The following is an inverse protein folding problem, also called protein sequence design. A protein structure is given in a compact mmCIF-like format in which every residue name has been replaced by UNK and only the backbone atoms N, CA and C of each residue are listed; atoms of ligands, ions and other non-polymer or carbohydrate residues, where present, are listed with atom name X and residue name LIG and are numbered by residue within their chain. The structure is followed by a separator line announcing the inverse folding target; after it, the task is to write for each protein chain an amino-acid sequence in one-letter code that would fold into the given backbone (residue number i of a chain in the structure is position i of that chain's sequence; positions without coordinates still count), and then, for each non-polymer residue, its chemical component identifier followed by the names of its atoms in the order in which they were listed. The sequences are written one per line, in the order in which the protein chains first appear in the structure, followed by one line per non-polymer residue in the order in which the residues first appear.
data_IF_108605156291
#
_entry.id   IF_108605156291
#
_cell.length_a   1.000
_cell.length_b   1.000
_cell.length_c   1.000
_cell.angle_alpha   90.00
_cell.angle_beta   90.00
_cell.angle_gamma   90.00
#
_symmetry.space_group_name_H-M   'P 1'
#
loop_
_entity.id
_entity.type
_entity.pdbx_description
1 polymer ?
#
# COMPACT_ATOMS: atom_id res chain seq x y z
N UNK A 1 38.94 21.46 30.59
CA UNK A 1 38.01 20.49 31.30
C UNK A 1 36.64 20.78 30.77
N UNK A 2 35.86 22.11 31.12
CA UNK A 2 34.72 22.24 30.65
C UNK A 2 34.29 22.08 29.11
N UNK A 3 35.67 22.36 28.10
CA UNK A 3 35.06 22.02 26.67
C UNK A 3 34.83 20.65 26.46
N UNK A 4 35.76 19.93 27.32
CA UNK A 4 35.77 18.18 27.34
C UNK A 4 34.43 18.02 27.22
N UNK A 5 33.73 18.46 28.67
CA UNK A 5 32.52 17.90 29.44
C UNK A 5 31.09 18.44 28.34
N UNK A 6 31.10 19.59 27.44
CA UNK A 6 30.36 20.09 26.87
C UNK A 6 30.26 19.04 25.47
N UNK A 7 31.38 18.79 24.79
CA UNK A 7 31.84 17.88 23.48
C UNK A 7 31.55 16.38 23.89
N UNK A 8 31.56 15.80 25.00
CA UNK A 8 31.20 14.58 25.45
C UNK A 8 29.56 14.49 26.24
N UNK A 9 29.19 16.23 26.40
CA UNK A 9 27.24 15.93 26.26
C UNK A 9 27.08 16.17 24.76
N UNK A 10 27.37 16.47 24.01
CA UNK A 10 27.17 16.60 22.48
C UNK A 10 27.08 15.61 22.14
N UNK A 11 27.85 14.79 21.89
CA UNK A 11 28.76 13.25 21.62
C UNK A 11 26.77 12.23 22.36
N UNK A 12 26.84 12.27 23.69
CA UNK A 12 25.67 11.45 24.03
C UNK A 12 24.08 11.86 23.94
N UNK A 13 24.15 13.27 23.41
CA UNK A 13 22.65 13.71 23.21
C UNK A 13 22.85 13.14 21.37
N UNK A 14 24.05 13.00 20.40
CA UNK A 14 24.25 12.59 19.63
C UNK A 14 23.98 10.96 19.29
N UNK A 15 24.12 10.91 20.40
CA UNK A 15 24.22 9.37 20.30
C UNK A 15 22.59 8.83 21.07
N UNK A 16 22.10 9.21 21.63
CA UNK A 16 20.45 8.98 22.03
C UNK A 16 19.37 9.58 20.76
N UNK A 17 19.70 10.49 20.07
CA UNK A 17 18.94 11.25 18.64
C UNK A 17 19.09 9.52 18.07
N UNK A 18 20.13 9.05 17.60
CA UNK A 18 20.76 8.31 16.28
C UNK A 18 19.86 7.14 16.97
N UNK A 19 19.89 6.91 18.22
CA UNK A 19 19.40 5.53 19.26
C UNK A 19 17.34 5.57 18.95
N UNK A 20 17.16 6.91 19.00
CA UNK A 20 16.07 7.38 18.99
C UNK A 20 15.50 7.07 17.47
N UNK A 21 16.09 7.52 16.90
CA UNK A 21 16.03 7.27 14.94
C UNK A 21 15.63 5.96 14.82
N UNK A 22 16.78 5.00 15.35
CA UNK A 22 16.78 3.67 14.73
C UNK A 22 15.99 2.67 15.56
N UNK A 23 15.39 3.56 16.88
CA UNK A 23 13.83 2.66 17.64
C UNK A 23 12.72 2.97 16.96
N UNK A 24 12.70 4.06 16.31
CA UNK A 24 11.12 4.48 15.83
C UNK A 24 11.36 4.21 14.18
N UNK A 25 12.73 3.93 13.65
CA UNK A 25 12.50 3.39 11.93
C UNK A 25 12.38 1.85 12.61
N UNK A 26 12.65 0.97 13.37
CA UNK A 26 12.37 -0.49 13.65
C UNK A 26 11.11 -0.90 13.63
N UNK A 27 10.40 0.12 14.88
CA UNK A 27 8.62 0.21 14.80
C UNK A 27 7.86 0.49 13.61
N UNK A 28 8.45 1.50 12.96
CA UNK A 28 7.83 2.10 11.74
C UNK A 28 7.69 0.46 10.78
N UNK A 29 9.03 -0.24 10.15
CA UNK A 29 9.31 -1.09 9.45
C UNK A 29 8.42 -2.19 10.44
N UNK A 30 8.14 -2.14 11.46
CA UNK A 30 7.64 -3.43 12.06
C UNK A 30 5.73 -3.25 11.54
N UNK A 31 5.48 -2.33 11.86
CA UNK A 31 4.10 -1.65 11.74
C UNK A 31 3.50 -2.19 10.26
N UNK A 32 4.72 -1.50 9.23
CA UNK A 32 4.30 -1.17 7.86
C UNK A 32 4.58 -3.27 7.53
N UNK A 33 5.88 -3.81 7.83
CA UNK A 33 5.82 -5.59 7.58
C UNK A 33 4.29 -6.16 8.44
N UNK A 34 3.80 -5.49 8.82
CA UNK A 34 2.45 -6.37 9.97
C UNK A 34 1.35 -5.72 8.96
N UNK A 35 1.28 -4.76 8.71
CA UNK A 35 0.30 -4.07 7.58
C UNK A 35 0.55 -5.24 6.30
N UNK A 36 1.63 -5.16 5.65
CA UNK A 36 1.89 -5.83 3.95
C UNK A 36 1.47 -7.15 4.64
N UNK A 37 1.69 -8.26 5.83
CA UNK A 37 1.48 -9.11 5.84
C UNK A 37 -0.17 -9.42 5.86
N UNK A 38 -1.25 -8.57 6.29
CA UNK A 38 -2.53 -8.49 6.31
C UNK A 38 -2.94 -8.27 5.07
N UNK A 39 -2.32 -7.86 4.24
CA UNK A 39 -2.69 -7.34 2.89
C UNK A 39 -2.88 -7.86 1.57
N UNK A 40 -3.89 -8.21 1.39
CA UNK A 40 -4.70 -8.97 0.16
C UNK A 40 -4.92 -7.82 -1.11
N UNK A 41 -4.35 -8.63 -2.13
CA UNK A 41 -5.09 -7.46 -3.83
C UNK A 41 -6.46 -8.18 -3.76
N UNK A 42 -7.17 -7.08 -4.53
CA UNK A 42 -8.52 -7.36 -4.51
C UNK A 42 -8.98 -6.60 -6.42
N UNK A 43 -9.66 -7.30 -6.47
CA UNK A 43 -10.32 -6.56 -7.53
C UNK A 43 -11.30 -5.63 -6.99
N UNK A 44 -11.50 -4.42 -7.78
CA UNK A 44 -12.33 -3.37 -7.16
C UNK A 44 -12.50 -2.02 -8.37
N UNK A 45 -13.97 -2.08 -8.86
CA UNK A 45 -14.65 -1.31 -9.90
C UNK A 45 -15.02 -0.06 -9.32
N UNK A 46 -15.07 0.96 -9.95
CA UNK A 46 -15.11 2.47 -9.75
C UNK A 46 -15.96 3.19 -10.87
N UNK A 47 -17.07 2.95 -10.52
CA UNK A 47 -17.69 4.07 -11.43
C UNK A 47 -17.91 5.50 -11.39
N UNK A 48 -17.36 6.56 -12.17
CA UNK A 48 -17.49 7.76 -11.87
C UNK A 48 -17.46 9.13 -13.18
N UNK A 49 -18.19 9.58 -13.22
CA UNK A 49 -18.23 10.45 -14.20
C UNK A 49 -18.26 10.13 -15.41
N UNK A 50 -18.84 9.20 -15.63
CA UNK A 50 -19.52 8.14 -17.17
C UNK A 50 -17.94 7.62 -17.59
N UNK A 51 -17.21 6.77 -16.63
CA UNK A 51 -16.28 6.31 -16.93
C UNK A 51 -16.22 4.75 -15.94
N UNK A 52 -15.98 3.63 -16.21
CA UNK A 52 -16.25 3.17 -15.05
C UNK A 52 -14.47 2.43 -15.54
N UNK A 53 -13.96 2.68 -13.96
CA UNK A 53 -12.58 2.18 -13.93
C UNK A 53 -12.73 0.68 -13.30
N UNK A 54 -11.61 -0.17 -13.58
CA UNK A 54 -11.67 -1.69 -13.03
C UNK A 54 -10.02 -1.71 -12.45
N UNK A 55 -9.72 -1.50 -11.39
CA UNK A 55 -8.61 -1.40 -10.52
C UNK A 55 -8.32 -2.63 -9.92
N UNK A 56 -7.22 -3.00 -9.56
CA UNK A 56 -6.63 -3.77 -8.85
C UNK A 56 -5.63 -2.98 -7.52
N UNK A 57 -6.42 -3.51 -6.54
CA UNK A 57 -5.91 -2.52 -5.06
C UNK A 57 -5.28 -3.45 -3.80
N UNK A 58 -4.75 -3.24 -3.10
CA UNK A 58 -3.68 -4.10 -2.07
C UNK A 58 -4.08 -3.72 -1.19
N UNK A 59 -5.20 -3.78 -0.07
CA UNK A 59 -5.93 -3.60 1.31
C UNK A 59 -5.58 -4.35 1.94
N UNK A 60 -5.49 -3.57 3.32
CA UNK A 60 -5.44 -4.16 4.74
C UNK A 60 -7.06 -4.01 4.94
N UNK A 61 -7.71 -4.56 6.22
CA UNK A 61 -8.78 -5.06 6.53
C UNK A 61 -8.53 -4.91 8.01
N UNK A 62 -9.68 -4.78 8.54
CA UNK A 62 -9.72 -5.16 10.53
C UNK A 62 -10.53 -6.02 10.68
N UNK A 63 -10.43 -6.80 11.79
CA UNK A 63 -11.39 -7.49 12.27
C UNK A 63 -13.02 -7.68 12.02
N UNK A 64 -12.99 -6.65 11.94
CA UNK A 64 -14.52 -6.65 11.66
C UNK A 64 -14.72 -6.65 9.77
N UNK A 65 -14.08 -6.81 9.46
CA UNK A 65 -13.69 -6.82 7.63
C UNK A 65 -13.97 -5.48 6.67
N UNK A 66 -13.73 -4.56 7.56
CA UNK A 66 -13.95 -2.89 7.05
C UNK A 66 -12.18 -2.94 6.91
N UNK A 67 -12.43 -1.56 5.41
CA UNK A 67 -11.34 -1.43 4.96
C UNK A 67 -10.64 -0.64 6.47
N UNK A 68 -9.14 -0.88 6.19
CA UNK A 68 -8.54 -0.24 7.15
C UNK A 68 -7.41 0.45 6.15
N UNK A 69 -7.42 0.31 5.34
CA UNK A 69 -5.62 1.07 4.56
C UNK A 69 -5.61 0.58 2.98
N UNK A 70 -5.22 0.81 2.35
CA UNK A 70 -5.02 0.88 0.84
C UNK A 70 -3.67 1.75 0.48
N UNK A 71 -3.13 -0.04 0.62
CA UNK A 71 -1.34 0.59 0.44
C UNK A 71 -0.65 0.07 -1.16
N UNK A 72 -1.80 -0.02 -2.14
CA UNK A 72 -0.87 0.25 -3.63
C UNK A 72 -2.67 -0.49 -4.59
N UNK A 73 -2.13 0.62 -5.31
CA UNK A 73 -3.25 1.01 -6.71
C UNK A 73 -2.93 1.12 -8.26
N UNK A 74 -3.39 -0.29 -8.79
CA UNK A 74 -3.28 -0.14 -10.27
C UNK A 74 -4.31 -0.21 -11.16
N UNK A 75 -4.51 0.44 -11.98
CA UNK A 75 -5.49 0.72 -13.42
C UNK A 75 -5.25 -0.24 -14.10
N UNK A 76 -6.50 -0.64 -14.00
CA UNK A 76 -6.38 -2.21 -15.40
C UNK A 76 -7.18 -0.81 -16.29
N UNK A 77 -7.78 -1.06 -16.29
CA UNK A 77 -8.77 -0.22 -17.44
C UNK A 77 -9.74 1.15 -17.02
N UNK A 78 -9.66 2.08 -17.90
CA UNK A 78 -10.70 3.09 -17.77
C UNK A 78 -11.48 2.91 -19.18
N UNK A 79 -13.03 2.59 -18.64
CA UNK A 79 -14.05 2.56 -20.22
C UNK A 79 -15.17 3.98 -20.01
N UNK A 80 -15.23 4.36 -21.36
CA UNK A 80 -16.57 4.82 -21.13
C UNK A 80 -17.80 4.55 -21.33
N UNK A 81 -18.22 4.83 -19.86
CA UNK A 81 -19.83 4.32 -20.19
C UNK A 81 -20.93 4.58 -21.17
N UNK A 82 -20.68 5.60 -22.22
CA UNK A 82 -20.86 5.22 -23.55
C UNK A 82 -20.13 4.59 -24.67
N UNK A 83 -19.28 3.85 -24.33
CA UNK A 83 -18.56 3.02 -25.57
C UNK A 83 -19.38 1.98 -25.88
N UNK A 84 -19.40 1.58 -27.00
CA UNK A 84 -20.57 0.63 -27.97
C UNK A 84 -20.01 -0.76 -27.14
N UNK A 85 -18.86 -0.74 -27.16
CA UNK A 85 -18.06 -1.92 -26.76
C UNK A 85 -17.41 -2.14 -25.53
N UNK A 86 -18.22 -1.45 -24.93
CA UNK A 86 -18.45 -1.25 -23.28
C UNK A 86 -17.94 -2.94 -22.47
N UNK A 87 -19.08 -3.46 -22.69
CA UNK A 87 -19.38 -4.92 -22.44
C UNK A 87 -18.32 -5.74 -22.39
N UNK A 88 -17.65 -5.94 -23.41
CA UNK A 88 -16.60 -7.07 -23.91
C UNK A 88 -15.32 -6.20 -23.28
N UNK A 89 -14.97 -4.79 -23.03
CA UNK A 89 -13.61 -4.07 -23.17
C UNK A 89 -14.25 -3.98 -20.74
N UNK A 90 -15.16 -4.55 -20.44
CA UNK A 90 -15.68 -4.65 -19.41
C UNK A 90 -14.95 -6.35 -18.81
N UNK A 91 -15.42 -7.16 -19.37
CA UNK A 91 -15.33 -8.17 -19.41
C UNK A 91 -13.54 -8.87 -19.64
N UNK A 92 -13.14 -8.32 -20.45
CA UNK A 92 -11.17 -8.33 -20.74
C UNK A 92 -10.69 -7.63 -19.88
N UNK A 93 -11.31 -6.55 -19.23
CA UNK A 93 -10.30 -5.81 -18.50
C UNK A 93 -10.60 -6.28 -16.99
N UNK A 94 -11.61 -7.39 -16.73
CA UNK A 94 -12.27 -8.23 -15.15
C UNK A 94 -11.33 -9.25 -15.43
N UNK A 95 -11.26 -9.94 -16.82
CA UNK A 95 -10.14 -10.94 -16.97
C UNK A 95 -8.70 -10.85 -16.90
N UNK A 96 -8.43 -10.12 -17.31
CA UNK A 96 -7.31 -9.06 -16.89
C UNK A 96 -6.68 -8.55 -15.21
N UNK A 97 -7.82 -7.90 -14.58
CA UNK A 97 -7.42 -7.80 -13.30
C UNK A 97 -7.38 -9.20 -12.22
N UNK A 98 -8.33 -10.45 -12.51
CA UNK A 98 -8.42 -11.74 -12.10
C UNK A 98 -7.07 -12.24 -12.16
N UNK A 99 -6.42 -12.24 -13.19
CA UNK A 99 -4.95 -12.82 -13.48
C UNK A 99 -4.13 -11.78 -13.16
N UNK A 100 -4.02 -10.71 -12.81
CA UNK A 100 -2.89 -9.78 -12.13
C UNK A 100 -2.87 -10.62 -10.51
N UNK A 101 -4.06 -9.82 -9.89
CA UNK A 101 -4.79 -10.29 -8.79
C UNK A 101 -3.51 -11.34 -8.52
N UNK A 102 -3.91 -12.52 -9.25
CA UNK A 102 -3.36 -14.00 -8.69
C UNK A 102 -1.78 -13.82 -9.06
N UNK A 103 -1.08 -13.50 -9.98
CA UNK A 103 0.25 -13.21 -10.58
C UNK A 103 0.92 -12.12 -8.99
N UNK A 104 0.51 -11.16 -8.33
CA UNK A 104 0.45 -10.16 -7.46
C UNK A 104 0.39 -11.10 -5.91
N UNK A 105 -0.47 -11.91 -6.35
CA UNK A 105 -0.55 -12.71 -4.96
C UNK A 105 0.47 -13.98 -4.63
N UNK A 106 0.73 -14.02 -5.87
CA UNK A 106 1.95 -15.37 -5.65
C UNK A 106 3.08 -14.85 -5.62
N UNK A 107 3.45 -13.30 -6.18
CA UNK A 107 4.88 -12.45 -5.84
C UNK A 107 4.90 -12.21 -4.36
N UNK A 108 3.64 -11.90 -3.48
CA UNK A 108 3.91 -11.41 -2.08
C UNK A 108 3.47 -13.01 -0.98
N UNK A 109 3.63 -14.01 -1.89
CA UNK A 109 3.75 -15.37 -0.73
C UNK A 109 4.81 -15.84 -0.81
#
# INVERSE_FOLDING_TARGET
MRFLIVLVALAVVAAVVVLLMYAFADRSAAGKAALERGARWETHTESSGGVTTVVVRQVTRDDAGDLRAELGRQTVAAIEDGDAEWEERYHEAMAQARSRVAALQSEAS
#
